data_IF_331746804322
#
_entry.id   IF_331746804322
#
_cell.length_a   1.000
_cell.length_b   1.000
_cell.length_c   1.000
_cell.angle_alpha   90.00
_cell.angle_beta   90.00
_cell.angle_gamma   90.00
#
_symmetry.space_group_name_H-M   'P 1'
#
loop_
_entity.id
_entity.type
_entity.pdbx_description
1 polymer ?
#
# COMPACT_ATOMS: atom_id res chain seq x y z
N UNK A 1 9.49 11.88 1.04
CA UNK A 1 10.04 11.91 2.79
C UNK A 1 9.54 13.48 2.74
N UNK A 2 9.70 14.55 1.95
CA UNK A 2 8.62 15.85 3.01
C UNK A 2 7.77 16.68 3.12
N UNK A 3 7.01 15.84 2.32
CA UNK A 3 4.99 16.01 2.88
C UNK A 3 4.93 15.29 3.95
N UNK A 4 5.40 14.22 4.46
CA UNK A 4 4.80 13.51 5.76
C UNK A 4 4.97 14.32 6.96
N UNK A 5 5.89 14.62 7.19
CA UNK A 5 6.46 15.36 8.16
C UNK A 5 6.28 16.67 8.74
N UNK A 6 5.24 17.49 7.50
CA UNK A 6 4.81 18.57 7.55
C UNK A 6 3.37 19.06 8.31
N UNK A 7 2.86 17.33 8.26
CA UNK A 7 1.75 17.54 9.07
C UNK A 7 1.45 16.81 10.92
N UNK A 8 3.06 16.66 10.98
CA UNK A 8 2.83 16.36 12.81
C UNK A 8 3.47 17.53 13.28
N UNK A 9 3.64 18.69 13.37
CA UNK A 9 3.65 19.91 13.67
C UNK A 9 3.20 20.90 14.21
N UNK A 10 1.83 20.58 14.02
CA UNK A 10 0.92 21.65 14.23
C UNK A 10 0.27 21.68 15.25
N UNK A 11 -0.18 20.20 16.05
CA UNK A 11 -1.13 19.72 16.77
C UNK A 11 -0.22 19.67 18.37
N UNK A 12 0.82 20.29 18.61
CA UNK A 12 1.29 20.18 20.15
C UNK A 12 1.05 21.37 20.46
N UNK A 13 0.07 21.87 21.15
CA UNK A 13 0.21 22.86 22.30
C UNK A 13 -1.28 22.72 22.97
N UNK A 14 -0.20 23.17 24.32
CA UNK A 14 -1.72 22.85 25.42
C UNK A 14 -2.68 22.28 26.32
N UNK A 15 -2.96 21.08 27.15
CA UNK A 15 -3.43 21.19 28.48
C UNK A 15 -2.12 20.51 29.38
N UNK A 16 -1.98 21.36 30.69
CA UNK A 16 -1.47 20.65 31.99
C UNK A 16 -2.32 20.63 33.21
N UNK A 17 -2.54 19.76 33.15
CA UNK A 17 -3.22 19.29 34.28
C UNK A 17 -2.93 18.61 35.55
N UNK A 18 -3.44 18.93 37.07
CA UNK A 18 -2.33 18.51 37.93
C UNK A 18 -2.82 17.37 38.16
N UNK A 19 -2.05 16.00 38.98
CA UNK A 19 -2.32 15.01 39.88
C UNK A 19 -2.14 15.37 41.04
N UNK A 20 -3.26 15.58 41.72
CA UNK A 20 -3.47 15.33 42.96
C UNK A 20 -3.97 13.86 43.96
N UNK A 21 -2.99 13.05 44.70
CA UNK A 21 -3.11 11.58 45.63
C UNK A 21 -4.15 11.57 46.47
N UNK A 22 -5.05 11.22 47.00
CA UNK A 22 -5.23 10.67 48.40
C UNK A 22 -5.81 9.25 48.55
N UNK A 23 -5.14 8.16 49.60
CA UNK A 23 -5.31 7.38 49.71
C UNK A 23 -6.34 7.15 50.87
N UNK A 24 -7.00 6.05 51.23
CA UNK A 24 -7.09 4.96 52.26
C UNK A 24 -8.43 4.62 52.07
N UNK A 25 -7.76 2.84 52.38
CA UNK A 25 -8.28 1.88 52.91
C UNK A 25 -10.07 0.99 53.01
N UNK A 26 -9.84 -0.06 52.87
CA UNK A 26 -10.74 -1.37 53.35
C UNK A 26 -11.71 -1.99 54.46
N UNK A 27 -12.75 -2.22 53.99
CA UNK A 27 -13.48 -2.93 54.88
C UNK A 27 -14.38 -4.52 53.97
N UNK A 28 -14.14 -5.53 54.10
CA UNK A 28 -14.89 -6.58 54.31
C UNK A 28 -15.58 -7.01 53.46
N UNK A 29 -15.88 -8.25 52.67
CA UNK A 29 -16.47 -9.32 51.90
C UNK A 29 -17.90 -9.91 52.28
N UNK A 30 -19.19 -9.22 52.38
CA UNK A 30 -20.29 -10.33 52.78
C UNK A 30 -20.97 -10.68 51.72
N UNK A 31 -20.76 -12.10 51.13
CA UNK A 31 -22.00 -12.42 49.96
C UNK A 31 -23.25 -12.76 50.33
N UNK A 32 -23.99 -11.92 49.49
CA UNK A 32 -25.51 -11.85 49.52
C UNK A 32 -25.96 -12.40 48.18
N UNK A 33 -26.70 -13.03 47.56
CA UNK A 33 -27.35 -12.83 46.19
C UNK A 33 -28.03 -12.63 45.91
N UNK A 34 -28.66 -11.95 45.24
CA UNK A 34 -29.87 -11.05 44.91
C UNK A 34 -30.14 -11.22 43.15
N UNK A 35 -31.46 -11.50 42.99
CA UNK A 35 -31.76 -12.09 41.42
C UNK A 35 -31.64 -10.66 40.40
N UNK A 36 -31.72 -11.51 38.99
CA UNK A 36 -30.63 -11.19 38.11
C UNK A 36 -31.91 -9.44 38.00
N UNK A 37 -31.60 -8.69 37.29
CA UNK A 37 -32.21 -7.49 36.69
C UNK A 37 -32.85 -7.23 35.45
N UNK A 38 -34.13 -7.15 35.20
CA UNK A 38 -34.46 -6.73 34.24
C UNK A 38 -33.74 -6.51 33.10
N UNK A 39 -33.96 -6.54 31.71
CA UNK A 39 -33.13 -6.39 30.39
C UNK A 39 -33.53 -5.20 30.29
N UNK A 40 -32.83 -3.65 30.20
CA UNK A 40 -32.96 -2.67 29.97
C UNK A 40 -33.12 -2.92 28.28
N UNK A 41 -33.96 -1.93 27.82
CA UNK A 41 -34.03 -1.87 25.96
C UNK A 41 -32.84 -0.94 25.97
N UNK A 42 -32.28 -2.06 24.78
CA UNK A 42 -31.71 -1.11 24.15
C UNK A 42 -31.93 0.28 23.79
N UNK A 43 -31.31 1.49 23.86
CA UNK A 43 -31.60 2.46 22.70
C UNK A 43 -31.22 2.51 21.58
N UNK A 44 -32.09 2.08 20.91
CA UNK A 44 -32.20 2.46 19.00
C UNK A 44 -31.54 3.26 18.79
N UNK A 45 -30.47 3.76 18.34
CA UNK A 45 -30.13 4.27 17.67
C UNK A 45 -31.14 4.63 16.09
N UNK A 46 -32.24 5.90 16.03
CA UNK A 46 -33.17 6.24 14.63
C UNK A 46 -32.01 5.85 13.65
N UNK A 47 -31.28 5.68 13.33
CA UNK A 47 -30.14 6.41 12.35
C UNK A 47 -30.08 4.52 11.08
N UNK A 48 -30.19 3.84 11.99
CA UNK A 48 -29.52 2.25 11.43
C UNK A 48 -29.96 1.67 9.94
N UNK A 49 -31.97 2.53 9.90
CA UNK A 49 -32.23 2.05 9.01
C UNK A 49 -32.12 1.88 7.42
N UNK A 50 -32.04 3.60 7.00
CA UNK A 50 -31.51 4.39 5.78
C UNK A 50 -29.84 4.06 5.79
N UNK A 51 -28.86 3.82 6.53
CA UNK A 51 -27.79 3.62 5.91
C UNK A 51 -27.65 2.07 5.66
N UNK A 52 -28.54 1.41 5.85
CA UNK A 52 -28.04 0.02 5.35
C UNK A 52 -28.49 0.06 3.35
N UNK A 53 -29.86 0.55 3.53
CA UNK A 53 -30.10 0.88 2.24
C UNK A 53 -29.37 1.14 1.22
N UNK A 54 -28.68 2.63 1.33
CA UNK A 54 -27.86 3.63 0.97
C UNK A 54 -26.57 2.35 0.82
N UNK A 55 -26.10 1.94 1.95
CA UNK A 55 -24.56 1.26 1.52
C UNK A 55 -25.20 -0.09 0.19
N UNK A 56 -26.06 -0.85 0.66
CA UNK A 56 -26.65 -1.78 -0.84
C UNK A 56 -26.48 -0.67 -2.00
N UNK A 57 -27.04 0.57 -2.21
CA UNK A 57 -27.51 0.60 -3.50
C UNK A 57 -26.24 0.97 -4.02
N UNK A 58 -25.19 2.02 -3.45
CA UNK A 58 -24.22 2.67 -3.66
C UNK A 58 -23.03 1.06 -3.98
N UNK A 59 -22.83 -0.39 -3.13
CA UNK A 59 -22.47 -1.00 -3.50
C UNK A 59 -22.58 -1.46 -4.74
N UNK A 60 -24.06 -1.70 -5.11
CA UNK A 60 -24.81 -2.04 -6.30
C UNK A 60 -24.19 -1.01 -7.58
N UNK A 61 -23.86 0.23 -7.31
CA UNK A 61 -23.58 0.88 -8.46
C UNK A 61 -22.37 0.53 -8.79
N UNK A 62 -22.58 0.43 -10.47
CA UNK A 62 -21.46 0.32 -11.39
C UNK A 62 -19.98 1.17 -10.94
N UNK A 63 -18.84 0.44 -10.69
CA UNK A 63 -17.77 0.85 -10.50
C UNK A 63 -16.91 1.66 -11.67
N UNK A 64 -16.94 2.90 -12.09
CA UNK A 64 -15.64 3.58 -12.69
C UNK A 64 -14.48 2.73 -12.89
N UNK A 65 -13.74 1.72 -13.61
CA UNK A 65 -12.36 1.49 -13.37
C UNK A 65 -11.57 3.00 -13.52
N UNK A 66 -10.77 2.84 -12.29
CA UNK A 66 -9.62 3.92 -12.40
C UNK A 66 -8.87 3.60 -13.46
N UNK A 67 -8.64 4.68 -14.35
CA UNK A 67 -7.30 4.70 -15.61
C UNK A 67 -6.69 5.60 -14.91
N UNK A 68 -5.30 5.57 -15.47
CA UNK A 68 -4.02 6.56 -15.28
C UNK A 68 -4.27 7.56 -16.14
N UNK A 69 -5.14 7.52 -17.11
CA UNK A 69 -5.48 9.29 -17.81
C UNK A 69 -6.16 9.75 -16.55
N UNK A 70 -7.43 9.24 -16.25
CA UNK A 70 -7.26 10.34 -15.05
C UNK A 70 -6.97 10.82 -13.90
N UNK A 71 -6.06 9.96 -13.60
CA UNK A 71 -5.22 10.38 -12.73
C UNK A 71 -4.54 11.41 -12.89
N UNK A 72 -4.22 11.54 -14.52
CA UNK A 72 -3.28 12.19 -14.99
C UNK A 72 -3.88 13.93 -15.65
N UNK A 73 -5.06 13.70 -15.65
CA UNK A 73 -5.85 14.23 -16.31
C UNK A 73 -6.02 15.91 -15.89
N UNK A 74 -6.17 16.32 -14.56
CA UNK A 74 -5.90 17.37 -13.93
C UNK A 74 -4.33 18.19 -14.66
N UNK A 75 -3.50 17.84 -15.10
CA UNK A 75 -2.81 18.24 -15.35
C UNK A 75 -1.23 18.53 -13.98
N UNK A 76 -0.34 19.50 -14.35
CA UNK A 76 0.91 19.78 -13.51
C UNK A 76 0.09 20.70 -12.28
N UNK A 77 0.68 20.65 -10.98
CA UNK A 77 0.19 22.06 -9.90
C UNK A 77 0.89 22.94 -10.51
N UNK A 78 0.75 24.50 -9.97
CA UNK A 78 -0.40 24.42 -9.37
C UNK A 78 -1.91 24.60 -10.51
N UNK A 79 -2.71 23.85 -9.95
CA UNK A 79 -4.04 23.73 -10.61
C UNK A 79 -4.88 24.80 -10.40
N UNK A 80 -5.69 25.24 -11.90
CA UNK A 80 -6.65 25.92 -11.87
C UNK A 80 -7.76 25.83 -10.78
N UNK A 81 -8.64 26.75 -10.30
CA UNK A 81 -9.60 26.44 -9.51
C UNK A 81 -10.28 25.27 -10.03
N UNK A 82 -10.75 25.47 -11.16
CA UNK A 82 -11.83 24.83 -11.94
C UNK A 82 -10.87 23.22 -11.97
N UNK A 83 -9.77 22.71 -12.13
CA UNK A 83 -9.26 21.64 -11.92
C UNK A 83 -8.92 21.01 -10.72
N UNK A 84 -9.02 22.35 -9.62
CA UNK A 84 -9.29 21.53 -8.26
C UNK A 84 -10.39 21.44 -7.90
N UNK A 85 -11.20 21.64 -8.24
CA UNK A 85 -12.92 21.73 -7.97
C UNK A 85 -13.07 20.25 -8.89
N UNK A 86 -12.88 19.99 -10.37
CA UNK A 86 -13.44 18.98 -10.90
C UNK A 86 -12.81 17.72 -10.60
N UNK A 87 -10.96 17.75 -9.76
CA UNK A 87 -10.42 16.50 -8.55
C UNK A 87 -11.01 16.51 -7.46
N UNK A 88 -11.37 17.66 -6.92
CA UNK A 88 -12.73 16.95 -5.52
C UNK A 88 -13.50 15.75 -6.04
N UNK A 89 -14.31 16.73 -7.04
CA UNK A 89 -15.95 15.84 -7.64
C UNK A 89 -15.24 14.73 -8.42
N UNK A 90 -14.71 14.33 -9.02
CA UNK A 90 -13.93 12.95 -9.27
C UNK A 90 -13.66 12.07 -8.45
N UNK A 91 -12.77 12.23 -7.34
CA UNK A 91 -12.72 11.97 -6.14
C UNK A 91 -13.97 11.11 -5.43
N UNK A 92 -15.01 12.49 -5.06
CA UNK A 92 -16.42 12.06 -4.70
C UNK A 92 -16.95 11.11 -5.76
N UNK A 93 -17.02 11.42 -6.79
CA UNK A 93 -17.39 10.02 -7.59
C UNK A 93 -17.03 8.75 -7.64
N UNK A 94 -16.44 8.67 -6.95
CA UNK A 94 -15.90 7.34 -6.68
C UNK A 94 -15.75 6.63 -5.47
N UNK A 95 -14.62 7.35 -4.15
CA UNK A 95 -14.95 7.11 -3.09
C UNK A 95 -15.97 6.13 -2.53
N UNK A 96 -16.99 7.01 -2.51
CA UNK A 96 -18.68 6.45 -1.63
C UNK A 96 -18.52 4.81 -2.29
N UNK A 97 -18.88 4.88 -3.37
CA UNK A 97 -19.31 3.68 -3.85
C UNK A 97 -18.06 2.35 -3.85
N UNK A 98 -16.46 2.69 -3.88
CA UNK A 98 -16.03 2.02 -3.59
C UNK A 98 -16.05 1.57 -1.59
N UNK A 99 -16.55 2.79 -1.03
CA UNK A 99 -16.01 2.04 0.55
C UNK A 99 -17.21 1.30 0.70
N UNK A 100 -18.18 2.21 0.23
CA UNK A 100 -20.12 1.04 0.26
C UNK A 100 -19.25 -0.42 -0.12
N UNK A 101 -18.73 -0.70 -1.03
CA UNK A 101 -18.83 -2.07 -1.45
C UNK A 101 -17.42 -2.70 -0.37
N UNK A 102 -16.79 -2.09 -0.03
CA UNK A 102 -15.98 -2.88 0.98
C UNK A 102 -16.80 -3.02 1.92
N UNK A 103 -17.67 -2.15 2.75
CA UNK A 103 -18.93 -2.60 3.96
C UNK A 103 -19.62 -3.86 3.61
N UNK A 104 -20.26 -3.69 2.73
CA UNK A 104 -20.98 -4.74 1.80
C UNK A 104 -19.96 -6.43 2.00
N UNK A 105 -18.81 -6.40 1.28
CA UNK A 105 -17.81 -7.36 1.54
C UNK A 105 -17.52 -7.51 2.85
N UNK A 106 -17.46 -7.20 3.47
CA UNK A 106 -16.81 -7.20 5.12
C UNK A 106 -18.20 -7.80 6.08
N UNK A 107 -19.29 -7.61 5.30
CA UNK A 107 -20.98 -8.10 5.77
C UNK A 107 -21.09 -9.29 5.34
N UNK A 108 -20.52 -10.18 4.08
CA UNK A 108 -20.99 -11.14 3.45
C UNK A 108 -19.82 -12.62 4.36
N UNK A 109 -18.60 -11.77 4.84
CA UNK A 109 -17.96 -12.71 5.40
C UNK A 109 -18.70 -13.84 6.81
N UNK A 110 -18.35 -14.84 7.21
CA UNK A 110 -19.01 -15.85 8.22
C UNK A 110 -18.92 -14.96 9.42
N UNK A 111 -20.21 -14.87 10.25
CA UNK A 111 -20.43 -14.48 11.12
C UNK A 111 -19.01 -14.43 12.66
N UNK A 112 -18.78 -15.57 13.14
CA UNK A 112 -17.38 -15.38 13.64
C UNK A 112 -16.39 -14.80 13.04
N UNK A 113 -15.77 -14.37 11.92
CA UNK A 113 -15.03 -13.86 11.42
C UNK A 113 -15.57 -11.86 11.60
N UNK A 114 -17.10 -11.60 11.18
CA UNK A 114 -17.34 -10.35 11.15
C UNK A 114 -17.22 -9.99 12.78
N UNK A 115 -17.70 -10.58 13.53
CA UNK A 115 -17.65 -10.99 14.85
C UNK A 115 -16.35 -10.55 15.91
N UNK A 116 -15.40 -10.83 15.31
CA UNK A 116 -13.71 -10.63 15.69
C UNK A 116 -13.59 -9.09 16.02
N UNK A 117 -12.97 -8.26 16.87
CA UNK A 117 -12.92 -7.27 17.50
C UNK A 117 -12.18 -6.18 16.08
N UNK A 118 -11.10 -6.90 15.58
CA UNK A 118 -10.52 -6.45 14.72
C UNK A 118 -11.15 -5.99 13.29
N UNK A 119 -11.71 -7.07 12.97
CA UNK A 119 -12.37 -7.10 11.75
C UNK A 119 -13.73 -5.82 11.87
N UNK A 120 -14.09 -6.27 13.04
CA UNK A 120 -15.58 -5.55 13.13
C UNK A 120 -14.56 -3.43 13.43
N UNK A 121 -13.66 -3.66 13.69
CA UNK A 121 -13.41 -2.10 13.78
C UNK A 121 -13.05 -1.55 12.54
N UNK A 122 -12.36 -2.43 11.59
CA UNK A 122 -12.12 -2.44 10.00
C UNK A 122 -13.81 -1.78 9.33
N UNK A 123 -14.65 -2.56 9.74
CA UNK A 123 -15.92 -2.36 9.51
C UNK A 123 -16.52 -1.33 9.65
N UNK A 124 -16.42 -0.76 11.16
CA UNK A 124 -17.03 0.19 11.56
C UNK A 124 -16.24 1.60 11.30
N UNK A 125 -14.50 1.46 11.16
CA UNK A 125 -13.59 2.69 10.33
C UNK A 125 -14.37 2.95 9.23
N UNK A 126 -14.85 2.22 8.02
CA UNK A 126 -15.22 2.09 6.52
C UNK A 126 -16.53 2.68 6.89
N UNK A 127 -17.45 2.68 7.50
CA UNK A 127 -19.15 2.54 8.13
C UNK A 127 -18.87 4.39 8.10
N UNK A 128 -18.05 4.74 9.17
CA UNK A 128 -17.68 6.50 9.39
C UNK A 128 -17.50 7.08 8.15
N UNK A 129 -15.75 7.01 7.24
CA UNK A 129 -15.60 7.02 6.48
C UNK A 129 -16.81 7.25 5.32
N UNK A 130 -17.27 6.42 5.23
CA UNK A 130 -18.56 6.32 4.42
C UNK A 130 -19.78 7.31 4.58
N UNK A 131 -20.05 7.03 6.07
CA UNK A 131 -20.96 8.70 6.71
C UNK A 131 -20.33 9.84 6.69
N UNK A 132 -19.25 10.61 6.54
CA UNK A 132 -18.82 11.45 6.49
C UNK A 132 -18.86 11.80 4.99
N UNK A 133 -18.26 11.23 4.21
CA UNK A 133 -18.77 11.30 2.84
C UNK A 133 -20.24 11.98 2.11
N UNK A 134 -20.97 11.27 2.73
CA UNK A 134 -22.18 11.23 1.99
C UNK A 134 -22.69 12.46 1.78
N UNK A 135 -22.58 13.47 3.13
CA UNK A 135 -22.73 14.61 2.66
C UNK A 135 -22.56 15.68 1.46
N UNK A 136 -21.47 15.50 1.15
CA UNK A 136 -20.41 15.40 0.20
C UNK A 136 -21.23 15.00 -1.58
N UNK A 137 -21.26 14.15 -1.19
CA UNK A 137 -21.72 13.02 -2.58
C UNK A 137 -23.10 13.60 -2.66
N UNK A 138 -23.89 14.06 -2.11
CA UNK A 138 -25.29 14.73 -2.22
C UNK A 138 -25.06 16.33 -3.02
N UNK A 139 -24.33 16.59 -2.99
CA UNK A 139 -23.82 18.31 -3.27
C UNK A 139 -22.30 18.45 -3.64
N UNK A 140 -22.43 18.17 -5.24
CA UNK A 140 -21.46 18.95 -6.21
C UNK A 140 -20.49 20.05 -5.13
N UNK A 141 -19.34 20.32 -5.12
CA UNK A 141 -18.11 20.73 -4.54
C UNK A 141 -18.23 22.12 -5.83
N UNK A 142 -18.56 23.29 -5.37
CA UNK A 142 -18.33 24.38 -6.31
C UNK A 142 -17.22 25.36 -5.88
N UNK A 143 -17.23 25.38 -4.48
CA UNK A 143 -16.61 26.52 -3.62
C UNK A 143 -15.08 25.96 -3.65
N UNK A 144 -14.11 26.72 -3.27
CA UNK A 144 -12.75 26.77 -2.83
C UNK A 144 -12.82 26.23 -1.39
N UNK A 145 -13.26 26.97 -0.83
CA UNK A 145 -14.01 26.98 0.78
C UNK A 145 -14.52 25.57 1.15
N UNK A 146 -14.85 24.77 0.25
CA UNK A 146 -15.75 23.78 0.28
C UNK A 146 -15.12 22.54 -0.20
N UNK A 147 -13.87 23.11 -1.27
CA UNK A 147 -12.98 21.43 -1.59
C UNK A 147 -12.11 21.88 -0.31
N UNK A 148 -10.85 23.04 0.33
CA UNK A 148 -10.48 23.11 1.32
C UNK A 148 -11.30 21.89 2.87
N UNK A 149 -12.13 22.35 2.95
CA UNK A 149 -12.94 21.27 4.13
C UNK A 149 -12.95 20.35 3.49
N UNK A 150 -13.29 19.89 2.35
CA UNK A 150 -13.21 18.60 1.88
C UNK A 150 -11.43 17.51 1.61
N UNK A 151 -10.74 18.51 1.45
CA UNK A 151 -9.58 18.23 1.48
C UNK A 151 -8.64 17.91 3.22
N UNK A 152 -9.35 18.34 4.45
CA UNK A 152 -9.48 18.22 5.73
C UNK A 152 -9.67 16.83 5.78
N UNK A 153 -11.18 16.86 5.57
CA UNK A 153 -11.99 15.84 5.81
C UNK A 153 -10.90 14.59 5.25
N UNK A 154 -10.84 14.39 4.17
CA UNK A 154 -10.23 13.50 3.22
C UNK A 154 -8.68 13.11 3.56
N UNK A 155 -8.32 14.18 4.24
CA UNK A 155 -6.88 13.68 4.99
C UNK A 155 -6.93 12.87 6.16
N UNK A 156 -8.19 12.97 7.11
CA UNK A 156 -8.54 12.69 7.97
C UNK A 156 -8.89 10.83 8.13
N UNK A 157 -9.79 11.08 6.60
CA UNK A 157 -10.01 9.59 6.05
C UNK A 157 -9.01 8.57 5.97
N UNK A 158 -7.86 9.38 5.34
CA UNK A 158 -6.45 8.40 4.71
C UNK A 158 -6.04 7.93 5.99
N UNK A 159 -5.44 8.80 6.98
CA UNK A 159 -5.46 8.47 7.98
C UNK A 159 -6.08 7.77 8.72
N UNK A 160 -6.88 7.29 9.09
CA UNK A 160 -8.18 6.37 9.93
C UNK A 160 -8.03 5.31 9.10
N UNK A 161 -7.58 5.00 8.08
CA UNK A 161 -7.02 3.74 7.36
C UNK A 161 -6.00 3.65 7.12
N UNK A 162 -5.05 4.17 7.79
CA UNK A 162 -3.61 3.75 8.03
C UNK A 162 -2.79 2.64 8.35
N UNK A 163 -3.87 2.21 9.02
CA UNK A 163 -3.55 0.59 10.00
C UNK A 163 -4.38 -0.46 9.67
N UNK A 164 -5.10 -0.44 8.36
CA UNK A 164 -5.99 -1.14 8.04
C UNK A 164 -5.41 -3.17 7.71
N UNK A 165 -4.66 -2.63 7.03
CA UNK A 165 -3.73 -3.88 7.09
C UNK A 165 -3.10 -4.90 8.14
N UNK A 166 -2.41 -3.81 8.88
CA UNK A 166 -1.84 -5.08 10.72
C UNK A 166 -3.66 -5.38 11.67
N UNK A 167 -3.88 -4.35 11.29
CA UNK A 167 -5.57 -4.69 11.90
C UNK A 167 -6.04 -6.05 11.49
N UNK A 168 -6.17 -5.70 10.07
CA UNK A 168 -7.09 -6.95 9.60
C UNK A 168 -6.41 -8.23 9.18
N UNK A 169 -5.35 -8.54 9.09
CA UNK A 169 -4.12 -9.39 9.10
C UNK A 169 -4.57 -10.16 10.70
N UNK A 170 -4.51 -9.43 11.44
CA UNK A 170 -4.63 -9.95 13.29
C UNK A 170 -5.53 -10.76 13.00
N UNK A 171 -7.09 -10.06 12.46
CA UNK A 171 -8.32 -9.96 12.60
C UNK A 171 -8.84 -11.92 12.10
N UNK A 172 -7.89 -12.13 10.85
CA UNK A 172 -8.16 -13.09 10.19
C UNK A 172 -6.92 -14.21 10.62
N UNK A 173 -5.94 -13.79 11.36
CA UNK A 173 -5.24 -14.71 11.97
C UNK A 173 -5.49 -15.30 12.81
N UNK A 174 -6.34 -14.43 14.33
CA UNK A 174 -6.98 -14.84 14.73
C UNK A 174 -8.29 -15.58 14.77
N UNK A 175 -8.76 -15.82 13.57
CA UNK A 175 -10.05 -16.91 13.10
C UNK A 175 -9.41 -17.76 12.11
N UNK A 176 -8.31 -17.63 12.28
CA UNK A 176 -7.78 -18.95 10.62
C UNK A 176 -8.25 -20.50 11.00
N UNK A 177 -8.57 -20.66 12.22
CA UNK A 177 -9.15 -22.17 12.58
C UNK A 177 -10.92 -22.24 12.42
N UNK A 178 -11.49 -21.23 11.37
CA UNK A 178 -12.65 -21.13 11.47
C UNK A 178 -13.09 -20.68 9.70
N UNK A 179 -12.13 -20.58 8.92
CA UNK A 179 -12.28 -20.17 7.58
C UNK A 179 -11.27 -20.58 6.87
N UNK A 180 -11.68 -21.24 5.82
CA UNK A 180 -10.72 -21.80 4.65
C UNK A 180 -9.93 -21.18 4.07
N UNK A 181 -8.36 -21.48 4.17
CA UNK A 181 -7.15 -20.24 3.71
C UNK A 181 -7.24 -19.86 2.50
N UNK A 182 -8.04 -20.78 1.47
CA UNK A 182 -8.37 -20.45 -0.09
C UNK A 182 -9.12 -19.39 -0.31
N UNK A 183 -10.56 -18.77 0.95
CA UNK A 183 -11.45 -18.37 1.26
C UNK A 183 -10.92 -16.81 1.59
N UNK A 184 -9.83 -16.83 2.57
CA UNK A 184 -9.06 -16.07 3.58
C UNK A 184 -8.23 -15.29 2.16
N UNK A 185 -7.76 -15.65 1.35
CA UNK A 185 -6.60 -15.55 0.51
C UNK A 185 -7.43 -14.67 -0.50
N UNK A 186 -8.71 -15.26 -1.22
CA UNK A 186 -9.65 -14.72 -2.08
C UNK A 186 -10.01 -12.96 -1.83
N UNK A 187 -10.47 -13.31 -0.28
CA UNK A 187 -11.19 -11.99 0.25
C UNK A 187 -10.06 -10.74 0.42
N UNK A 188 -8.71 -11.49 0.94
CA UNK A 188 -7.76 -10.51 1.19
C UNK A 188 -7.19 -9.53 -0.14
N UNK A 189 -7.24 -10.90 -0.77
CA UNK A 189 -6.09 -9.87 -2.33
C UNK A 189 -7.26 -8.78 -3.14
N UNK A 190 -8.99 -9.37 -2.60
CA UNK A 190 -9.87 -8.41 -3.62
C UNK A 190 -9.83 -7.23 -2.22
N UNK A 191 -10.26 -7.68 -1.18
CA UNK A 191 -9.97 -6.34 -0.25
C UNK A 191 -8.80 -5.28 -0.22
N UNK A 192 -7.94 -5.34 0.08
CA UNK A 192 -6.57 -5.06 -0.20
C UNK A 192 -6.53 -4.37 -1.59
N UNK A 193 -6.50 -5.06 -2.57
CA UNK A 193 -6.53 -3.90 -3.96
C UNK A 193 -7.49 -2.70 -4.02
N UNK A 194 -8.24 -3.41 -3.86
CA UNK A 194 -9.58 -1.93 -3.61
C UNK A 194 -9.04 -1.11 -2.57
N UNK A 195 -8.55 -1.40 -1.81
CA UNK A 195 -8.09 -0.44 -0.85
C UNK A 195 -6.77 0.49 -1.29
N UNK A 196 -5.87 -0.41 -1.69
CA UNK A 196 -4.63 0.40 -2.79
C UNK A 196 -5.61 1.23 -3.82
N UNK A 197 -6.60 1.01 -3.88
CA UNK A 197 -6.88 1.74 -5.23
C UNK A 197 -7.61 2.67 -4.81
N UNK A 198 -8.09 3.12 -3.65
CA UNK A 198 -9.19 3.86 -2.85
C UNK A 198 -8.25 4.83 -2.24
N UNK A 199 -7.19 4.46 -1.74
CA UNK A 199 -5.97 5.59 -0.87
C UNK A 199 -5.08 6.24 -1.86
N UNK A 200 -5.05 5.62 -3.17
CA UNK A 200 -4.32 6.27 -4.18
C UNK A 200 -5.10 7.16 -4.99
N UNK A 201 -6.75 7.26 -4.94
CA UNK A 201 -7.22 8.64 -5.56
C UNK A 201 -7.67 9.40 -4.31
N UNK A 202 -7.75 8.99 -3.00
CA UNK A 202 -7.87 9.83 -2.11
C UNK A 202 -6.09 10.83 -1.84
N UNK A 203 -5.08 10.18 -2.03
CA UNK A 203 -3.74 10.81 -1.61
C UNK A 203 -3.68 11.58 -3.14
N UNK A 204 -4.37 11.38 -4.10
CA UNK A 204 -3.75 11.72 -5.58
C UNK A 204 -4.52 13.40 -5.38
N UNK A 205 -5.90 13.47 -4.97
CA UNK A 205 -6.66 15.07 -4.63
C UNK A 205 -5.83 15.81 -3.55
N UNK A 206 -5.45 15.14 -2.30
CA UNK A 206 -4.95 15.83 -1.40
C UNK A 206 -3.15 16.16 -1.98
N UNK A 207 -2.57 15.56 -2.13
CA UNK A 207 -1.20 16.09 -3.47
C UNK A 207 -1.27 17.28 -4.35
N UNK A 208 -2.18 16.92 -5.02
CA UNK A 208 -2.85 18.21 -5.91
C UNK A 208 -3.21 18.93 -5.00
N UNK A 209 -4.08 19.13 -4.14
CA UNK A 209 -4.34 20.18 -3.20
C UNK A 209 -3.24 21.07 -2.73
N UNK A 210 -2.48 20.63 -1.86
CA UNK A 210 -1.71 21.37 -1.59
C UNK A 210 -0.65 21.62 -1.95
N UNK A 211 -0.15 21.07 -3.02
CA UNK A 211 0.41 21.65 -4.32
C UNK A 211 0.27 23.08 -5.16
N UNK A 212 -1.38 22.59 -4.90
CA UNK A 212 -1.79 24.21 -5.55
C UNK A 212 -1.99 25.71 -4.48
N UNK A 213 -1.94 25.39 -3.21
CA UNK A 213 -2.08 26.39 -2.38
C UNK A 213 -0.96 27.07 -2.56
N UNK A 214 -1.54 28.26 -2.30
CA UNK A 214 -0.53 29.69 -2.36
C UNK A 214 0.60 29.59 -0.93
N UNK A 215 1.97 29.92 -1.11
CA UNK A 215 2.71 29.84 0.02
C UNK A 215 2.20 30.89 1.22
N UNK A 216 2.11 30.40 1.88
CA UNK A 216 1.47 31.42 2.76
C UNK A 216 2.73 32.05 3.92
N UNK A 217 4.20 32.08 3.34
CA UNK A 217 5.21 32.63 4.19
C UNK A 217 5.76 33.90 3.56
N UNK A 218 6.09 34.80 3.76
CA UNK A 218 6.78 36.30 3.31
C UNK A 218 7.94 35.81 2.80
N UNK A 219 8.59 34.59 2.87
CA UNK A 219 9.48 34.54 2.02
C UNK A 219 9.46 34.02 0.51
N UNK A 220 10.49 35.65 -0.36
CA UNK A 220 10.84 35.09 -1.49
C UNK A 220 10.55 33.60 -2.28
N UNK A 221 9.83 33.42 -3.16
CA UNK A 221 10.19 32.21 -4.05
C UNK A 221 11.73 32.23 -4.39
N UNK A 222 12.31 31.33 -4.05
CA UNK A 222 13.63 31.13 -5.04
C UNK A 222 13.08 31.07 -6.35
N UNK A 223 13.73 32.31 -6.88
CA UNK A 223 13.75 32.34 -8.15
C UNK A 223 14.02 31.28 -9.15
N UNK A 224 14.58 30.21 -9.27
CA UNK A 224 15.22 29.12 -9.29
C UNK A 224 15.15 27.73 -8.99
N UNK A 225 13.54 27.65 -8.22
CA UNK A 225 13.17 25.81 -8.41
C UNK A 225 12.50 25.07 -9.80
N UNK A 226 13.57 24.47 -10.10
CA UNK A 226 12.89 23.77 -11.53
C UNK A 226 11.51 23.32 -11.13
N UNK A 227 10.41 23.46 -12.15
CA UNK A 227 9.54 22.06 -12.08
C UNK A 227 9.71 21.56 -11.11
N UNK A 228 8.68 20.80 -10.49
CA UNK A 228 8.55 19.28 -9.64
C UNK A 228 8.49 18.29 -10.82
N UNK A 229 9.18 17.26 -10.97
CA UNK A 229 8.66 16.38 -11.65
C UNK A 229 7.19 15.35 -11.20
N UNK A 230 6.86 16.11 -10.07
CA UNK A 230 5.56 15.36 -9.50
C UNK A 230 4.26 15.58 -9.99
N UNK A 231 3.36 14.97 -10.52
CA UNK A 231 1.99 14.89 -10.59
C UNK A 231 0.87 14.57 -9.87
N UNK A 232 0.79 14.97 -8.69
CA UNK A 232 0.36 14.61 -7.20
C UNK A 232 1.31 13.28 -6.53
N UNK A 233 1.00 12.02 -6.46
CA UNK A 233 1.40 11.14 -6.71
C UNK A 233 2.53 10.73 -7.27
N UNK A 234 2.33 11.06 -8.43
CA UNK A 234 2.80 10.26 -9.74
C UNK A 234 4.67 11.23 -9.84
N UNK A 235 5.21 10.16 -9.66
CA UNK A 235 7.05 10.97 -10.33
C UNK A 235 6.99 10.70 -11.96
N UNK A 236 6.78 11.60 -12.71
CA UNK A 236 6.89 11.75 -14.08
C UNK A 236 8.79 10.93 -14.72
N UNK A 237 9.37 11.11 -13.43
CA UNK A 237 10.94 10.60 -13.80
C UNK A 237 11.66 9.91 -12.26
N UNK A 238 10.80 8.67 -12.36
CA UNK A 238 11.53 8.61 -11.00
C UNK A 238 12.51 7.19 -11.51
N UNK A 239 13.31 7.25 -10.56
CA UNK A 239 14.71 6.42 -10.90
C UNK A 239 14.87 5.16 -10.03
N UNK A 240 14.72 3.86 -10.82
CA UNK A 240 14.21 2.96 -9.84
C UNK A 240 15.66 2.47 -8.74
N UNK A 241 16.74 2.58 -9.13
CA UNK A 241 17.93 2.82 -8.38
C UNK A 241 18.38 3.76 -7.38
N UNK A 242 17.46 4.54 -7.04
CA UNK A 242 17.45 5.59 -6.30
C UNK A 242 16.32 4.89 -5.08
N UNK A 243 15.23 4.43 -5.32
CA UNK A 243 14.33 3.77 -4.14
C UNK A 243 14.86 2.53 -4.04
N UNK A 244 15.66 1.88 -4.84
CA UNK A 244 16.62 0.28 -4.50
C UNK A 244 17.55 1.13 -3.61
N UNK A 245 18.01 2.18 -3.25
CA UNK A 245 19.33 2.58 -2.17
C UNK A 245 18.67 2.91 -0.91
N UNK A 246 17.63 3.64 -1.33
CA UNK A 246 16.77 3.97 0.24
C UNK A 246 16.15 2.72 1.00
N UNK A 247 15.70 1.25 0.17
CA UNK A 247 15.21 0.64 0.74
C UNK A 247 16.48 -0.41 1.37
N UNK A 248 17.52 -0.40 0.52
CA UNK A 248 19.00 -1.14 1.02
C UNK A 248 19.22 -0.32 2.60
N UNK A 249 19.29 0.97 2.11
CA UNK A 249 19.69 1.77 3.49
C UNK A 249 18.81 1.42 4.70
N UNK A 250 17.25 1.38 4.67
CA UNK A 250 16.55 0.86 5.96
C UNK A 250 16.64 -0.46 5.84
N UNK A 251 16.25 -1.36 5.19
CA UNK A 251 16.26 -2.51 5.29
C UNK A 251 17.88 -3.40 6.04
N UNK A 252 18.98 -2.82 5.76
CA UNK A 252 20.01 -2.70 6.17
C UNK A 252 20.32 -2.85 7.17
N UNK A 253 19.95 -1.44 8.05
CA UNK A 253 19.98 -1.08 9.73
C UNK A 253 18.77 -1.90 10.06
N UNK A 254 17.77 -1.98 9.88
CA UNK A 254 16.89 -3.28 10.05
C UNK A 254 17.55 -4.64 10.49
N UNK A 255 18.89 -5.19 9.46
CA UNK A 255 19.47 -6.27 9.46
C UNK A 255 20.18 -6.44 10.74
N UNK A 256 21.13 -4.96 10.53
CA UNK A 256 21.94 -4.81 11.77
C UNK A 256 21.84 -4.76 13.26
N UNK A 257 20.29 -4.47 13.38
CA UNK A 257 19.97 -4.41 14.94
C UNK A 257 19.56 -5.56 15.21
N UNK A 258 19.04 -6.37 14.25
CA UNK A 258 18.71 -7.84 14.26
C UNK A 258 19.33 -8.53 14.71
N UNK A 259 20.46 -8.79 13.64
CA UNK A 259 21.50 -10.07 13.52
C UNK A 259 22.76 -9.55 13.53
N UNK A 260 22.96 -8.52 13.86
CA UNK A 260 24.76 -7.55 14.07
C UNK A 260 25.60 -7.60 12.61
N UNK A 261 24.60 -7.69 11.53
CA UNK A 261 25.46 -7.84 10.09
C UNK A 261 24.31 -7.14 9.10
N UNK A 262 25.01 -6.91 8.17
CA UNK A 262 24.77 -5.76 7.26
C UNK A 262 24.76 -6.54 6.07
N UNK A 263 24.20 -6.90 5.28
CA UNK A 263 24.42 -7.65 3.45
C UNK A 263 24.51 -6.67 3.19
N UNK A 264 25.67 -6.49 2.37
CA UNK A 264 25.77 -6.18 1.03
C UNK A 264 25.18 -6.14 -0.14
N UNK A 265 24.33 -4.99 -1.09
CA UNK A 265 23.95 -4.53 -2.22
C UNK A 265 24.71 -4.19 -3.35
N UNK A 266 24.61 -4.81 -4.77
CA UNK A 266 25.00 -4.50 -5.95
C UNK A 266 23.88 -4.08 -6.40
N UNK A 267 24.06 -2.86 -7.80
CA UNK A 267 22.93 -2.41 -8.95
C UNK A 267 23.67 -2.36 -9.71
N UNK A 268 22.91 -3.03 -10.53
CA UNK A 268 23.92 -4.03 -12.11
C UNK A 268 22.81 -3.50 -13.15
N UNK A 269 22.94 -3.37 -14.61
CA UNK A 269 21.88 -3.37 -15.93
C UNK A 269 21.81 -1.41 -16.18
N UNK A 270 20.69 -0.86 -16.07
CA UNK A 270 20.46 0.36 -16.47
C UNK A 270 19.96 1.24 -14.93
N UNK A 271 21.04 1.46 -14.38
CA UNK A 271 20.61 2.33 -13.32
C UNK A 271 20.19 3.68 -13.38
N UNK A 272 20.40 4.58 -14.99
CA UNK A 272 19.78 5.68 -14.82
C UNK A 272 18.36 5.44 -15.49
N UNK A 273 17.72 4.76 -16.09
CA UNK A 273 16.27 4.67 -16.55
C UNK A 273 15.71 5.49 -15.47
N UNK A 274 14.54 6.12 -16.26
CA UNK A 274 13.54 6.58 -15.43
C UNK A 274 11.99 6.48 -16.30
N UNK A 275 11.11 6.40 -15.27
CA UNK A 275 9.75 5.86 -16.67
C UNK A 275 9.22 6.70 -15.12
N UNK A 276 7.66 6.79 -15.43
CA UNK A 276 6.45 7.72 -14.63
C UNK A 276 5.78 6.60 -14.10
N UNK A 277 5.66 6.44 -12.81
CA UNK A 277 5.07 5.55 -11.45
C UNK A 277 4.43 6.10 -10.28
N UNK A 278 4.19 5.61 -9.40
CA UNK A 278 3.98 5.79 -7.98
C UNK A 278 4.74 5.83 -7.10
N UNK A 279 6.18 6.36 -6.21
CA UNK A 279 7.01 5.74 -5.84
C UNK A 279 7.08 4.78 -4.58
N UNK A 280 5.35 5.72 -3.57
CA UNK A 280 5.63 5.21 -2.33
C UNK A 280 4.94 3.35 -2.63
N UNK A 281 4.79 2.89 -4.05
CA UNK A 281 4.08 1.85 -4.31
C UNK A 281 5.40 0.83 -4.41
N UNK A 282 5.95 1.39 -5.39
CA UNK A 282 7.71 1.03 -5.66
C UNK A 282 8.76 0.80 -4.09
N UNK A 283 8.76 1.75 -3.55
CA UNK A 283 9.17 1.70 -2.34
C UNK A 283 8.75 0.55 -1.17
N UNK A 284 7.61 0.69 -0.97
CA UNK A 284 6.37 -0.83 -0.84
C UNK A 284 7.17 -1.78 -1.12
N UNK A 285 7.08 -2.03 -2.59
CA UNK A 285 7.28 -3.44 -3.23
C UNK A 285 8.86 -3.65 -2.57
N UNK A 286 9.64 -3.16 -2.52
CA UNK A 286 11.14 -3.16 -2.72
C UNK A 286 11.64 -3.46 -1.57
N UNK A 287 11.21 -3.17 -0.49
CA UNK A 287 10.74 -3.01 1.18
C UNK A 287 11.02 -3.99 1.53
N UNK A 288 9.59 -5.13 0.83
CA UNK A 288 9.34 -6.21 1.61
C UNK A 288 10.30 -7.23 1.09
N UNK A 289 10.21 -7.27 -0.67
CA UNK A 289 11.51 -8.11 -1.27
C UNK A 289 12.90 -7.97 -1.16
N UNK A 290 13.65 -7.00 -0.76
CA UNK A 290 14.61 -6.76 -0.13
C UNK A 290 14.79 -7.05 1.49
N UNK A 291 13.70 -6.95 2.60
CA UNK A 291 13.54 -7.48 3.69
C UNK A 291 13.89 -9.33 3.73
N UNK A 292 13.07 -10.03 2.24
CA UNK A 292 12.98 -11.38 2.80
C UNK A 292 14.69 -11.96 1.80
N UNK A 293 14.98 -11.22 1.17
CA UNK A 293 16.48 -11.68 0.31
C UNK A 293 17.53 -11.56 1.44
N UNK A 294 17.36 -10.00 2.17
CA UNK A 294 18.68 -9.71 3.14
C UNK A 294 17.93 -10.70 4.26
N UNK A 295 16.89 -11.47 4.68
CA UNK A 295 16.73 -12.33 5.62
C UNK A 295 17.59 -13.38 5.21
N UNK A 296 16.90 -14.10 3.75
CA UNK A 296 17.44 -15.36 3.46
C UNK A 296 18.68 -15.49 3.28
N UNK A 297 19.75 -14.24 3.09
CA UNK A 297 20.80 -14.42 2.92
C UNK A 297 21.65 -14.41 4.12
N UNK A 298 21.03 -13.57 5.56
CA UNK A 298 21.85 -13.64 6.50
C UNK A 298 21.67 -15.03 7.47
N UNK A 299 20.69 -15.62 7.46
CA UNK A 299 19.94 -16.83 7.69
C UNK A 299 20.69 -18.46 7.27
N UNK A 300 21.32 -18.16 6.27
CA UNK A 300 21.86 -19.18 5.48
C UNK A 300 23.44 -18.70 5.21
N UNK A 301 24.27 -17.61 6.68
CA UNK A 301 25.54 -17.44 6.52
C UNK A 301 26.26 -16.93 5.79
N UNK A 302 25.36 -16.52 4.29
CA UNK A 302 26.08 -15.91 3.46
C UNK A 302 26.22 -14.09 2.90
N UNK A 303 26.14 -13.62 3.61
CA UNK A 303 26.27 -12.31 4.32
C UNK A 303 27.76 -11.93 3.62
N UNK A 304 28.62 -12.56 2.87
CA UNK A 304 29.62 -12.00 2.32
C UNK A 304 29.03 -11.63 1.10
N UNK A 305 28.35 -12.55 0.32
CA UNK A 305 28.07 -12.40 -1.17
C UNK A 305 26.70 -11.44 -1.19
N UNK A 306 26.66 -10.78 -1.96
CA UNK A 306 26.18 -9.78 -2.33
C UNK A 306 24.74 -9.56 -2.82
N UNK A 307 23.76 -8.95 -2.47
CA UNK A 307 22.62 -9.19 -3.35
C UNK A 307 22.69 -8.53 -4.48
N UNK A 308 22.06 -9.18 -5.50
CA UNK A 308 22.17 -8.53 -6.91
C UNK A 308 21.06 -7.86 -7.60
N UNK A 309 21.08 -6.83 -7.20
CA UNK A 309 20.20 -5.75 -8.12
C UNK A 309 20.07 -5.03 -9.72
N UNK A 310 19.29 -6.00 -10.67
CA UNK A 310 19.87 -5.86 -11.80
C UNK A 310 18.24 -4.80 -12.69
N UNK A 311 18.42 -3.54 -13.20
CA UNK A 311 17.05 -2.91 -13.71
C UNK A 311 17.63 -3.54 -14.86
N UNK A 312 16.42 -3.67 -16.06
CA UNK A 312 16.70 -3.67 -17.20
C UNK A 312 15.01 -3.09 -17.52
N UNK A 313 15.41 -1.89 -18.57
CA UNK A 313 13.96 -0.90 -19.29
C UNK A 313 13.86 -1.38 -20.31
N UNK A 314 12.57 -1.29 -20.76
CA UNK A 314 12.35 -1.75 -22.16
C UNK A 314 12.81 -0.87 -23.31
N UNK A 315 12.79 -0.83 -24.31
CA UNK A 315 13.67 -0.05 -25.45
C UNK A 315 13.05 1.53 -25.56
N UNK A 316 11.71 1.82 -25.04
CA UNK A 316 11.60 2.79 -25.28
C UNK A 316 10.57 3.56 -23.94
N UNK A 317 11.87 3.33 -23.20
CA UNK A 317 12.25 3.88 -21.71
C UNK A 317 13.59 5.32 -21.90
N UNK A 318 12.91 6.07 -21.68
CA UNK A 318 13.98 7.44 -21.92
C UNK A 318 15.76 7.29 -20.86
N UNK A 319 16.35 7.32 -22.07
CA UNK A 319 17.70 6.93 -21.73
C UNK A 319 18.17 8.54 -21.40
N UNK A 320 19.01 9.11 -19.93
CA UNK A 320 19.68 10.06 -20.23
C UNK A 320 21.29 9.66 -20.89
N UNK A 321 21.13 9.62 -22.28
CA UNK A 321 22.03 10.07 -23.44
C UNK A 321 23.21 11.11 -22.50
N UNK A 322 24.26 10.76 -21.63
CA UNK A 322 25.38 11.70 -21.71
C UNK A 322 25.55 11.58 -23.38
N UNK A 323 25.96 12.45 -23.77
CA UNK A 323 26.25 12.57 -25.37
C UNK A 323 27.82 12.60 -25.31
N UNK A 324 28.35 11.39 -25.08
CA UNK A 324 30.32 11.49 -25.32
C UNK A 324 30.27 11.61 -26.55
N UNK A 325 31.02 12.79 -27.28
CA UNK A 325 31.42 12.81 -28.57
C UNK A 325 32.50 11.62 -29.49
N UNK A 326 31.38 10.36 -29.39
CA UNK A 326 31.53 9.23 -30.49
C UNK A 326 30.90 8.78 -31.41
N UNK A 327 30.06 9.43 -32.53
CA UNK A 327 29.60 8.74 -33.68
C UNK A 327 30.29 7.47 -34.10
N UNK A 328 29.40 6.68 -34.06
CA UNK A 328 29.94 5.28 -34.71
C UNK A 328 28.58 4.91 -35.22
N UNK A 329 28.46 5.22 -36.77
CA UNK A 329 27.90 4.19 -37.35
C UNK A 329 26.51 3.31 -37.37
N UNK A 330 25.60 3.77 -38.62
CA UNK A 330 24.38 2.71 -38.46
C UNK A 330 24.94 1.62 -39.08
N UNK A 331 24.90 0.21 -38.60
CA UNK A 331 25.08 -1.08 -39.02
C UNK A 331 23.49 -1.76 -39.56
N UNK A 332 23.36 -2.07 -40.62
CA UNK A 332 21.90 -2.97 -40.85
C UNK A 332 22.51 -4.24 -40.38
N UNK A 333 21.44 -5.21 -39.64
CA UNK A 333 21.41 -6.39 -40.17
C UNK A 333 20.12 -7.44 -40.02
N UNK A 334 20.17 -8.30 -40.92
CA UNK A 334 19.27 -9.30 -41.10
C UNK A 334 17.92 -9.78 -40.25
N UNK A 335 17.09 -10.13 -41.27
CA UNK A 335 16.25 -10.82 -40.20
C UNK A 335 16.43 -12.25 -40.69
N UNK A 336 16.05 -13.18 -39.36
CA UNK A 336 15.91 -14.57 -39.75
C UNK A 336 15.37 -15.17 -37.96
N UNK A 337 14.61 -16.39 -38.23
CA UNK A 337 13.24 -16.35 -37.22
C UNK A 337 13.80 -17.42 -35.69
N UNK A 338 12.15 -16.87 -35.17
CA UNK A 338 11.81 -18.22 -33.92
C UNK A 338 12.43 -19.28 -33.02
N UNK A 339 12.67 -19.03 -32.49
CA UNK A 339 12.02 -19.82 -31.28
C UNK A 339 11.74 -19.51 -30.21
N UNK A 340 9.78 -19.73 -30.48
CA UNK A 340 8.92 -19.87 -29.42
C UNK A 340 9.59 -21.19 -28.26
N UNK A 341 9.42 -20.14 -27.35
CA UNK A 341 9.22 -21.25 -25.86
C UNK A 341 8.11 -20.02 -25.57
N UNK A 342 7.08 -20.96 -25.60
CA UNK A 342 6.00 -20.86 -25.39
C UNK A 342 5.34 -20.22 -23.18
N UNK A 343 5.15 -18.87 -23.34
CA UNK A 343 4.57 -18.37 -22.15
C UNK A 343 3.15 -18.55 -21.92
N UNK A 344 2.93 -19.94 -21.24
CA UNK A 344 1.57 -19.74 -20.68
C UNK A 344 1.31 -18.31 -19.73
N UNK A 345 1.23 -17.40 -20.40
CA UNK A 345 -0.18 -17.17 -19.84
C UNK A 345 -1.49 -16.87 -19.28
N UNK A 346 -1.32 -17.41 -18.02
CA UNK A 346 -2.78 -17.81 -17.72
C UNK A 346 -3.67 -16.77 -17.82
N UNK A 347 -4.78 -16.45 -18.50
CA UNK A 347 -5.63 -15.38 -19.07
C UNK A 347 -6.59 -15.48 -17.74
N UNK A 348 -6.46 -15.54 -16.46
CA UNK A 348 -7.92 -15.17 -15.46
C UNK A 348 -9.16 -14.91 -16.32
N UNK A 349 -10.34 -15.48 -16.69
CA UNK A 349 -11.49 -15.59 -17.05
C UNK A 349 -11.96 -14.86 -16.30
N UNK A 350 -12.69 -13.47 -17.03
CA UNK A 350 -13.63 -12.73 -15.90
C UNK A 350 -14.44 -13.05 -15.41
N UNK A 351 -14.31 -12.63 -13.96
CA UNK A 351 -14.72 -12.64 -12.68
C UNK A 351 -15.27 -10.65 -12.30
N UNK A 352 -16.33 -10.76 -11.05
CA UNK A 352 -16.29 -8.64 -11.20
C UNK A 352 -14.92 -8.19 -10.59
N UNK A 353 -13.44 -8.92 -10.42
CA UNK A 353 -12.84 -8.68 -9.73
C UNK A 353 -12.16 -7.74 -11.00
N UNK A 354 -12.47 -7.68 -12.39
CA UNK A 354 -11.31 -7.58 -13.00
C UNK A 354 -12.41 -5.60 -13.40
N UNK A 355 -12.79 -5.10 -12.42
CA UNK A 355 -12.88 -3.54 -12.26
C UNK A 355 -12.18 -2.62 -10.85
N UNK A 356 -11.43 -3.88 -10.39
CA UNK A 356 -10.37 -2.89 -9.19
C UNK A 356 -8.73 -2.50 -9.59
N UNK A 357 -8.22 -3.30 -10.74
CA UNK A 357 -7.04 -2.99 -11.50
C UNK A 357 -7.24 -1.95 -12.68
N UNK A 358 -6.31 -1.03 -12.59
CA UNK A 358 -6.71 0.08 -13.62
C UNK A 358 -6.63 -0.59 -15.02
N UNK A 359 -7.31 -0.18 -15.69
CA UNK A 359 -7.58 -0.38 -17.14
C UNK A 359 -6.48 0.09 -18.23
N UNK A 360 -5.38 -0.22 -18.71
CA UNK A 360 -4.82 0.48 -19.44
C UNK A 360 -5.52 0.90 -20.51
N UNK A 361 -6.09 2.22 -21.25
CA UNK A 361 -6.32 2.85 -22.40
C UNK A 361 -5.51 2.13 -23.99
N UNK A 362 -4.73 2.12 -23.20
CA UNK A 362 -3.26 1.59 -24.09
C UNK A 362 -2.10 0.96 -22.93
N UNK A 363 -1.41 -0.07 -23.61
CA UNK A 363 -0.41 -0.44 -22.61
C UNK A 363 0.82 0.53 -22.61
N UNK A 364 1.44 0.62 -21.52
CA UNK A 364 2.74 1.67 -21.61
C UNK A 364 3.77 0.98 -22.56
N UNK A 365 4.31 1.42 -23.19
CA UNK A 365 5.31 0.48 -23.81
C UNK A 365 6.51 0.48 -22.88
N UNK A 366 6.49 1.28 -22.13
CA UNK A 366 7.92 1.99 -21.55
C UNK A 366 7.33 0.86 -19.78
N UNK A 367 8.28 -0.19 -19.72
CA UNK A 367 8.48 -0.79 -18.97
C UNK A 367 9.64 -1.15 -18.18
N UNK A 368 9.49 -1.18 -16.96
CA UNK A 368 11.05 -1.60 -15.86
C UNK A 368 11.10 -2.78 -15.07
N UNK A 369 11.61 -4.16 -15.74
CA UNK A 369 11.95 -4.95 -14.78
C UNK A 369 13.26 -4.72 -13.67
N UNK A 370 12.94 -5.23 -12.92
CA UNK A 370 14.00 -5.26 -11.49
C UNK A 370 13.92 -6.74 -11.05
N UNK A 371 14.85 -7.34 -11.17
CA UNK A 371 15.84 -8.79 -11.14
C UNK A 371 16.35 -8.48 -9.34
N UNK A 372 15.70 -9.34 -8.46
CA UNK A 372 16.65 -9.40 -7.35
C UNK A 372 16.87 -10.61 -6.89
N UNK A 373 18.07 -11.14 -6.97
CA UNK A 373 19.16 -12.57 -6.50
C UNK A 373 19.40 -12.19 -5.36
N UNK A 374 19.45 -13.34 -4.34
CA UNK A 374 20.47 -13.86 -3.55
C UNK A 374 20.84 -14.73 -3.42
N UNK A 375 21.81 -15.02 -2.41
CA UNK A 375 22.32 -16.43 -1.81
C UNK A 375 21.80 -16.76 -1.08
N UNK A 376 20.63 -16.84 -0.57
CA UNK A 376 20.29 -17.16 0.88
C UNK A 376 19.64 -18.61 0.79
N UNK A 377 20.04 -19.60 0.22
CA UNK A 377 19.57 -21.01 -0.12
C UNK A 377 18.64 -21.56 -0.82
N UNK A 378 17.65 -20.49 -1.12
CA UNK A 378 16.26 -20.43 -1.84
C UNK A 378 15.48 -21.04 -1.45
N UNK A 379 14.19 -21.45 -2.11
CA UNK A 379 12.79 -21.93 -1.41
C UNK A 379 12.25 -23.41 -1.39
N UNK A 380 12.34 -24.21 -0.77
CA UNK A 380 12.07 -25.50 -0.90
C UNK A 380 10.86 -25.48 -2.07
N UNK A 381 10.73 -26.48 -3.20
CA UNK A 381 9.79 -27.13 -3.92
C UNK A 381 8.36 -27.23 -3.47
N UNK A 382 8.35 -27.61 -1.73
CA UNK A 382 7.26 -27.91 -1.21
C UNK A 382 6.45 -27.04 -0.46
N UNK A 383 7.28 -25.97 -0.48
CA UNK A 383 7.20 -24.25 0.08
C UNK A 383 6.77 -23.55 -1.38
N UNK A 384 7.43 -23.84 -2.26
CA UNK A 384 7.18 -22.65 -3.17
C UNK A 384 5.89 -22.37 -3.44
N UNK A 385 4.79 -23.04 -3.45
CA UNK A 385 3.30 -22.76 -4.37
C UNK A 385 2.40 -21.96 -2.89
N UNK A 386 2.97 -22.06 -1.89
CA UNK A 386 2.41 -21.23 -0.36
C UNK A 386 3.10 -19.99 -0.24
N UNK A 387 4.17 -19.56 -1.00
CA UNK A 387 4.84 -18.40 -0.41
C UNK A 387 3.49 -17.16 -0.77
N UNK A 388 2.39 -17.14 -1.33
CA UNK A 388 1.25 -16.11 -2.17
C UNK A 388 0.22 -16.22 -1.42
N UNK A 389 0.05 -16.96 -0.28
CA UNK A 389 -0.82 -17.05 0.54
C UNK A 389 -1.21 -16.27 1.30
N UNK A 390 -1.55 -15.58 1.90
CA UNK A 390 -1.36 -14.74 3.29
C UNK A 390 -1.80 -15.45 4.68
N UNK A 391 -0.70 -14.68 5.04
CA UNK A 391 -0.64 -15.58 6.60
C UNK A 391 0.50 -16.40 6.13
N UNK A 392 1.11 -17.17 5.21
CA UNK A 392 2.06 -17.93 5.42
C UNK A 392 3.31 -17.18 5.60
N UNK A 393 3.97 -17.43 6.24
CA UNK A 393 5.23 -17.21 6.96
C UNK A 393 5.89 -19.02 7.17
N UNK A 394 7.60 -18.54 6.57
CA UNK A 394 8.16 -19.47 7.40
C UNK A 394 9.16 -19.43 8.53
N UNK A 395 8.88 -17.76 9.28
CA UNK A 395 9.13 -17.75 10.90
C UNK A 395 8.49 -18.50 11.72
N UNK A 396 9.21 -19.50 12.03
CA UNK A 396 8.59 -20.70 13.29
C UNK A 396 7.52 -19.74 14.32
N UNK A 397 6.37 -20.35 14.18
CA UNK A 397 5.81 -20.27 15.83
C UNK A 397 6.00 -20.43 17.29
N UNK A 398 7.69 -21.22 17.35
CA UNK A 398 8.51 -21.42 18.05
C UNK A 398 8.91 -19.67 18.43
N UNK A 399 9.40 -19.04 17.87
CA UNK A 399 9.92 -17.37 18.47
C UNK A 399 8.51 -16.80 18.79
N UNK A 400 7.25 -17.00 18.61
CA UNK A 400 6.28 -16.33 18.93
C UNK A 400 5.75 -16.90 20.31
N UNK A 401 6.27 -18.02 20.64
CA UNK A 401 6.05 -18.73 22.03
C UNK A 401 6.12 -18.43 23.18
N UNK A 402 7.35 -17.96 23.12
CA UNK A 402 8.56 -17.35 24.44
C UNK A 402 7.73 -15.94 25.29
N UNK A 403 7.07 -15.85 24.72
CA UNK A 403 5.92 -14.31 25.48
C UNK A 403 4.62 -14.44 25.03
N UNK A 404 3.86 -14.69 25.78
CA UNK A 404 2.51 -14.87 25.84
C UNK A 404 2.01 -13.19 25.10
N UNK A 405 2.72 -12.19 24.88
CA UNK A 405 2.62 -11.10 24.18
C UNK A 405 3.53 -10.90 22.72
N UNK A 406 4.38 -12.20 22.38
CA UNK A 406 4.99 -12.00 21.60
C UNK A 406 4.65 -11.72 19.86
N UNK A 407 3.37 -11.69 19.63
CA UNK A 407 2.32 -11.75 18.66
C UNK A 407 2.06 -10.32 18.78
N UNK A 408 2.03 -9.14 19.74
CA UNK A 408 1.35 -7.91 20.05
C UNK A 408 2.85 -7.51 19.42
N UNK A 409 3.77 -7.67 19.68
CA UNK A 409 5.73 -7.12 19.62
C UNK A 409 5.52 -6.77 17.95
N UNK A 410 5.38 -8.23 17.17
CA UNK A 410 6.00 -8.10 15.88
C UNK A 410 4.91 -7.18 14.90
N UNK A 411 3.29 -7.20 15.44
CA UNK A 411 2.10 -6.25 15.20
C UNK A 411 2.47 -4.37 15.28
N UNK A 412 3.58 -4.56 16.84
CA UNK A 412 3.40 -3.13 16.88
C UNK A 412 4.78 -2.39 16.30
N UNK A 413 5.33 -3.45 15.86
CA UNK A 413 6.80 -3.11 15.42
C UNK A 413 6.13 -2.69 13.74
N UNK A 414 5.21 -3.39 13.21
CA UNK A 414 4.02 -3.19 11.82
C UNK A 414 3.52 -1.95 11.71
N UNK A 415 2.99 -1.41 12.49
CA UNK A 415 2.21 -0.81 13.33
C UNK A 415 2.97 0.90 13.08
N UNK A 416 4.16 1.04 12.87
CA UNK A 416 4.52 1.76 12.50
C UNK A 416 5.56 2.22 11.06
N UNK A 417 4.27 2.05 10.32
CA UNK A 417 4.43 2.72 9.05
C UNK A 417 4.65 4.52 8.82
N UNK A 418 5.26 5.05 10.21
CA UNK A 418 6.20 5.95 9.77
C UNK A 418 7.31 5.39 11.10
N UNK A 419 8.43 5.43 10.71
CA UNK A 419 9.61 4.13 10.94
C UNK A 419 9.79 4.57 12.61
N UNK A 420 10.07 3.82 13.63
CA UNK A 420 11.07 3.19 14.18
C UNK A 420 11.35 2.12 14.68
N UNK A 421 10.42 1.06 14.10
CA UNK A 421 10.55 -0.17 14.96
C UNK A 421 10.25 -1.42 13.78
N UNK A 422 10.32 -1.85 12.54
CA UNK A 422 9.94 -2.74 11.36
C UNK A 422 10.36 -4.10 11.49
N UNK A 423 9.75 -5.04 12.26
CA UNK A 423 10.47 -6.76 11.94
C UNK A 423 11.12 -7.12 10.71
N UNK A 424 12.00 -7.18 10.50
CA UNK A 424 12.72 -8.07 9.13
C UNK A 424 11.63 -9.29 8.62
N UNK A 425 10.71 -9.93 9.94
CA UNK A 425 10.19 -10.81 9.22
C UNK A 425 8.60 -10.45 9.89
N UNK A 426 7.12 -10.39 8.98
CA UNK A 426 6.42 -9.91 9.32
C UNK A 426 4.94 -11.06 9.20
N UNK A 427 3.66 -11.28 9.58
CA UNK A 427 2.75 -11.53 9.15
C UNK A 427 2.45 -12.57 7.64
N UNK A 428 3.44 -12.42 7.25
CA UNK A 428 3.20 -13.25 5.75
C UNK A 428 2.42 -12.85 4.80
N UNK A 429 2.87 -11.42 5.34
CA UNK A 429 1.49 -10.42 3.40
C UNK A 429 2.56 -9.89 3.00
N UNK A 430 3.83 -9.81 2.99
CA UNK A 430 4.80 -8.82 2.06
C UNK A 430 5.03 -9.33 0.78
N UNK A 431 4.86 -10.36 0.30
CA UNK A 431 5.00 -11.02 -1.07
C UNK A 431 3.43 -11.24 -1.13
N UNK A 432 2.39 -11.48 -1.18
CA UNK A 432 1.12 -11.30 -1.81
C UNK A 432 0.29 -9.73 -2.15
N UNK A 433 1.08 -9.30 -0.78
CA UNK A 433 0.54 -7.59 -1.23
C UNK A 433 1.47 -6.77 -1.96
N UNK A 434 2.71 -7.00 -2.07
CA UNK A 434 4.06 -6.72 -3.45
C UNK A 434 3.33 -7.01 -4.32
N UNK A 435 2.92 -8.43 -4.40
CA UNK A 435 2.32 -8.83 -5.97
C UNK A 435 0.64 -7.85 -6.26
N UNK A 436 0.42 -7.75 -5.34
CA UNK A 436 -1.25 -6.69 -5.37
C UNK A 436 -1.16 -5.45 -5.90
N UNK A 437 0.08 -4.76 -5.11
CA UNK A 437 0.22 -3.23 -5.80
C UNK A 437 1.06 -3.34 -7.25
N UNK A 438 1.64 -4.15 -7.53
CA UNK A 438 2.66 -4.70 -9.13
C UNK A 438 1.56 -4.54 -10.24
N UNK A 439 0.38 -5.73 -9.71
CA UNK A 439 -0.76 -5.66 -10.75
C UNK A 439 -1.64 -5.18 -10.70
N UNK A 440 -1.84 -3.98 -10.15
CA UNK A 440 -2.82 -2.93 -9.87
C UNK A 440 -2.41 -1.85 -11.30
N UNK A 441 -1.28 -1.96 -11.36
CA UNK A 441 -0.55 -1.15 -12.47
C UNK A 441 -0.04 -1.87 -13.60
N UNK A 442 -0.83 -2.82 -13.62
CA UNK A 442 -0.34 -4.15 -14.67
C UNK A 442 1.56 -4.31 -14.74
N UNK A 443 2.16 -4.35 -13.63
CA UNK A 443 2.98 -5.12 -13.14
C UNK A 443 2.63 -6.93 -13.11
N UNK A 444 3.72 -7.24 -12.91
CA UNK A 444 3.47 -8.54 -11.92
C UNK A 444 5.28 -8.79 -11.02
N UNK A 445 4.88 -10.16 -10.64
CA UNK A 445 6.24 -10.76 -9.78
C UNK A 445 6.34 -12.10 -10.09
N UNK A 446 7.35 -12.46 -10.12
CA UNK A 446 7.19 -13.30 -10.56
C UNK A 446 8.70 -14.25 -9.63
N UNK A 447 8.94 -15.14 -9.39
CA UNK A 447 9.85 -16.01 -8.18
C UNK A 447 10.23 -17.00 -8.82
N UNK A 448 12.13 -16.98 -8.93
CA UNK A 448 12.30 -18.31 -9.64
C UNK A 448 13.51 -18.72 -8.10
N UNK A 449 12.98 -20.03 -7.47
CA UNK A 449 14.00 -20.37 -6.52
C UNK A 449 14.78 -21.67 -6.94
N UNK A 450 16.04 -21.35 -6.90
CA UNK A 450 17.06 -22.28 -7.20
C UNK A 450 17.43 -23.14 -5.46
N UNK A 451 16.64 -24.20 -5.35
CA UNK A 451 16.98 -24.47 -3.97
C UNK A 451 18.18 -25.31 -4.02
N UNK A 452 18.73 -24.90 -2.40
CA UNK A 452 19.96 -25.09 -2.06
C UNK A 452 20.94 -24.23 -2.82
N UNK A 453 20.50 -23.06 -3.68
CA UNK A 453 21.75 -22.20 -3.86
C UNK A 453 21.60 -20.38 -3.42
N UNK A 454 19.52 -20.08 -3.82
CA UNK A 454 19.39 -18.87 -4.13
C UNK A 454 17.94 -18.77 -4.47
N UNK A 455 17.52 -17.43 -4.09
CA UNK A 455 16.09 -16.86 -5.29
C UNK A 455 16.55 -15.89 -6.17
N UNK A 456 15.68 -15.73 -7.37
CA UNK A 456 15.73 -14.84 -8.04
C UNK A 456 13.73 -14.55 -7.88
N UNK A 457 14.37 -13.12 -7.57
CA UNK A 457 13.01 -12.22 -7.82
C UNK A 457 12.90 -11.58 -8.65
N UNK A 458 11.99 -11.37 -9.55
CA UNK A 458 11.55 -10.71 -10.89
C UNK A 458 10.42 -9.91 -10.85
N UNK A 459 10.54 -8.42 -10.23
CA UNK A 459 9.27 -7.16 -10.27
C UNK A 459 9.12 -6.78 -11.92
N UNK A 460 8.12 -6.81 -12.49
CA UNK A 460 7.78 -6.09 -14.04
C UNK A 460 6.98 -4.83 -13.21
N UNK A 461 6.93 -3.46 -13.53
CA UNK A 461 6.59 -1.95 -13.27
C UNK A 461 6.01 -2.10 -14.94
N UNK A 462 4.99 -1.34 -14.91
CA UNK A 462 4.53 -0.55 -16.07
C UNK A 462 4.85 0.99 -15.72
N UNK A 463 5.62 1.47 -16.79
CA UNK A 463 5.45 3.01 -16.45
C UNK A 463 3.82 3.14 -16.65
N UNK A 464 3.38 4.58 -15.93
CA UNK A 464 2.23 5.50 -16.02
C UNK A 464 1.74 6.26 -17.39
N UNK A 465 2.27 5.82 -18.58
CA UNK A 465 1.60 6.56 -19.86
C UNK A 465 3.02 7.71 -20.42
N UNK A 466 2.96 8.08 -21.12
CA UNK A 466 3.63 9.08 -21.59
C UNK A 466 2.63 10.33 -21.24
N UNK A 467 3.40 11.43 -20.53
CA UNK A 467 2.87 12.53 -20.20
C UNK A 467 3.28 13.34 -21.34
N UNK A 468 1.82 14.20 -21.65
CA UNK A 468 2.33 14.69 -22.71
C UNK A 468 2.58 16.19 -22.18
#
# INVERSE_FOLDING_TARGET
MALTNALARKASCNVRHRICLSHNIQKARQFSVSPPPQVATSTQHPFAYGANDEVTRLAASRRRPLTLADLLKHGRPPLSKDALLASANFTLSLLPARLASRIEALRNLPFIIVSNPHVSKIYNNYLHSLSTLLPYQQRQITTLEEEKHFAEVLADLVHTHTNTIPILARGFLECRRYIDPTEVTRFLDTHLRARIGTRLIAEQHLALHFASQPISDGGKLPKNTSPSNYIGVIDTALQPARIVKLCEDFVGEICELKYGVRPRLTIGGQPDATFAHVPVHVEYILTELLKNAFRAVVEAGNEREPIEVTIAAAPDVPRNHVRGPYSVSAGTYPSHPNSDVGFEMDSVVGTADANESIKFSSPSTQSITIRIRDRGGGIPPEILPNIWSYSFTTFSDLDLQGSENGNMDALNAMSSSSGHLSSIAGLGYGLPLSRAYAEYFGGSIAVQSLWGWGTDVYLTLQGVGKVG
#
